data_IF_726820124805
#
_entry.id   IF_726820124805
#
_cell.length_a   1.000
_cell.length_b   1.000
_cell.length_c   1.000
_cell.angle_alpha   90.00
_cell.angle_beta   90.00
_cell.angle_gamma   90.00
#
_symmetry.space_group_name_H-M   'P 1'
#
loop_
_entity.id
_entity.type
_entity.pdbx_description
1 polymer ?
#
# COMPACT_ATOMS: atom_id res chain seq x y z
N UNK A 1 -26.28 9.94 26.52
CA UNK A 1 -24.89 9.91 26.21
C UNK A 1 -24.50 9.43 24.57
N UNK A 2 -23.90 10.16 23.91
CA UNK A 2 -24.00 9.37 21.95
C UNK A 2 -23.07 8.84 22.00
N UNK A 3 -23.01 7.02 21.75
CA UNK A 3 -22.07 6.17 22.03
C UNK A 3 -21.22 7.41 21.34
N UNK A 4 -19.58 7.21 21.47
CA UNK A 4 -18.76 7.15 20.54
C UNK A 4 -18.26 6.87 19.35
N UNK A 5 -18.76 5.61 19.26
CA UNK A 5 -19.09 5.41 17.81
C UNK A 5 -20.00 6.51 16.44
N UNK A 6 -20.64 6.84 17.09
CA UNK A 6 -21.71 7.65 16.31
C UNK A 6 -21.27 9.45 16.44
N UNK A 7 -20.10 9.67 16.38
CA UNK A 7 -19.61 11.11 16.42
C UNK A 7 -18.94 10.98 15.04
N UNK A 8 -19.38 12.45 14.21
CA UNK A 8 -18.60 12.31 12.55
C UNK A 8 -17.57 11.91 12.82
N UNK A 9 -16.61 12.13 12.87
CA UNK A 9 -15.15 11.49 12.81
C UNK A 9 -15.09 10.30 12.81
N UNK A 10 -15.55 9.68 13.81
CA UNK A 10 -15.67 7.84 13.64
C UNK A 10 -16.22 7.03 12.50
N UNK A 11 -17.03 7.97 11.99
CA UNK A 11 -18.18 7.41 10.54
C UNK A 11 -17.30 7.35 9.30
N UNK A 12 -16.82 8.76 9.47
CA UNK A 12 -15.38 8.73 8.31
C UNK A 12 -14.14 7.67 8.24
N UNK A 13 -14.05 7.58 9.51
CA UNK A 13 -12.60 6.47 9.98
C UNK A 13 -13.32 5.38 9.00
N UNK A 14 -14.17 5.00 9.77
CA UNK A 14 -15.08 3.73 9.32
C UNK A 14 -15.19 3.53 7.84
N UNK A 15 -15.65 4.75 6.90
CA UNK A 15 -15.96 4.93 5.72
C UNK A 15 -14.62 4.94 4.84
N UNK A 16 -13.32 5.58 5.42
CA UNK A 16 -12.31 5.49 4.85
C UNK A 16 -11.20 4.30 4.85
N UNK A 17 -11.60 3.27 5.71
CA UNK A 17 -10.66 2.06 6.27
C UNK A 17 -11.41 1.37 5.18
N UNK A 18 -12.54 1.14 4.64
CA UNK A 18 -12.93 0.33 3.86
C UNK A 18 -12.58 0.69 2.56
N UNK A 19 -12.68 1.97 2.13
CA UNK A 19 -12.07 2.47 1.07
C UNK A 19 -10.33 2.32 0.79
N UNK A 20 -9.97 2.33 1.73
CA UNK A 20 -8.30 1.86 1.91
C UNK A 20 -8.36 -0.05 1.75
N UNK A 21 -9.05 -0.66 2.24
CA UNK A 21 -9.33 -2.18 2.20
C UNK A 21 -9.08 -2.43 0.78
N UNK A 22 -10.10 -1.97 0.00
CA UNK A 22 -10.70 -2.10 -1.46
C UNK A 22 -9.21 -1.63 -2.35
N UNK A 23 -8.59 -0.82 -1.62
CA UNK A 23 -7.36 -0.37 -2.51
C UNK A 23 -6.27 -1.33 -2.65
N UNK A 24 -6.04 -2.03 -1.55
CA UNK A 24 -5.64 -3.37 -0.90
C UNK A 24 -5.92 -4.53 -2.53
N UNK A 25 -7.12 -4.74 -3.17
CA UNK A 25 -7.18 -5.11 -4.23
C UNK A 25 -5.84 -5.77 -5.40
N UNK A 26 -4.52 -4.44 -4.65
CA UNK A 26 -3.49 -4.38 -5.33
C UNK A 26 -2.95 -5.45 -5.24
N UNK A 27 -2.95 -6.17 -4.07
CA UNK A 27 -2.69 -7.55 -3.42
C UNK A 27 -3.05 -8.72 -4.86
N UNK A 28 -3.85 -8.68 -4.71
CA UNK A 28 -4.74 -9.55 -5.86
C UNK A 28 -4.51 -10.00 -7.27
N UNK A 29 -4.00 -7.87 -7.68
CA UNK A 29 -3.45 -7.49 -9.12
C UNK A 29 -2.06 -8.65 -9.39
N UNK A 30 -1.36 -8.50 -7.89
CA UNK A 30 0.13 -8.54 -7.87
C UNK A 30 0.27 -10.64 -8.52
N UNK A 31 -0.87 -10.89 -7.26
CA UNK A 31 -1.17 -12.60 -7.57
C UNK A 31 -0.90 -12.94 -8.68
N UNK A 32 -2.31 -12.43 -9.60
CA UNK A 32 -3.03 -12.62 -10.76
C UNK A 32 -1.63 -12.67 -11.51
N UNK A 33 -0.52 -11.31 -11.49
CA UNK A 33 0.29 -11.47 -12.15
C UNK A 33 1.27 -12.36 -12.37
N UNK A 34 1.69 -13.10 -10.94
CA UNK A 34 3.02 -13.86 -10.64
C UNK A 34 2.11 -15.05 -11.62
N UNK A 35 1.25 -15.29 -11.30
CA UNK A 35 0.71 -16.54 -11.98
C UNK A 35 0.70 -16.58 -13.27
N UNK A 36 1.22 -15.16 -14.55
CA UNK A 36 1.05 -15.62 -15.21
C UNK A 36 2.63 -14.57 -16.73
N UNK A 37 3.23 -13.88 -15.63
CA UNK A 37 4.71 -13.54 -16.00
C UNK A 37 5.97 -14.01 -15.41
N UNK A 38 5.45 -14.62 -14.10
CA UNK A 38 6.33 -15.17 -12.79
C UNK A 38 7.12 -14.12 -12.09
N UNK A 39 7.70 -14.36 -11.09
CA UNK A 39 7.99 -14.10 -10.05
C UNK A 39 9.00 -12.55 -10.28
N UNK A 40 10.00 -12.78 -11.29
CA UNK A 40 10.84 -11.74 -11.55
C UNK A 40 10.23 -10.27 -12.38
N UNK A 41 9.26 -10.98 -12.60
CA UNK A 41 8.54 -9.15 -14.00
C UNK A 41 8.00 -8.86 -12.20
N UNK A 42 6.99 -9.22 -11.62
CA UNK A 42 5.99 -8.62 -10.80
C UNK A 42 6.86 -7.90 -9.66
N UNK A 43 8.38 -7.68 -9.52
CA UNK A 43 9.21 -7.35 -8.47
C UNK A 43 8.86 -5.55 -7.87
N UNK A 44 8.43 -4.84 -8.73
CA UNK A 44 7.94 -3.64 -8.58
C UNK A 44 6.42 -3.55 -8.12
N UNK A 45 5.64 -4.68 -8.08
CA UNK A 45 4.27 -4.78 -7.73
C UNK A 45 4.12 -5.50 -6.39
N UNK A 46 5.69 -6.20 -6.22
CA UNK A 46 5.34 -6.67 -4.70
C UNK A 46 5.82 -5.65 -3.68
N UNK A 47 6.99 -5.17 -4.36
CA UNK A 47 7.20 -3.47 -3.58
C UNK A 47 6.37 -2.36 -2.90
N UNK A 48 5.31 -2.10 -4.38
CA UNK A 48 3.98 -1.62 -3.98
C UNK A 48 3.03 -2.18 -2.69
N UNK A 49 2.51 -3.27 -2.99
CA UNK A 49 1.96 -4.28 -1.89
C UNK A 49 2.14 -4.06 -0.86
N UNK A 50 3.43 -4.26 -0.38
CA UNK A 50 4.75 -4.58 0.93
C UNK A 50 4.47 -2.65 1.52
N UNK A 51 4.75 -1.57 0.61
CA UNK A 51 4.41 -0.23 1.19
C UNK A 51 2.56 -0.34 1.53
N UNK A 52 1.94 -0.34 0.46
CA UNK A 52 0.14 -0.28 0.67
C UNK A 52 -0.50 -0.87 1.95
N UNK A 53 0.24 -1.91 1.81
CA UNK A 53 -0.22 -2.99 3.10
C UNK A 53 0.03 -2.81 4.11
N UNK A 54 1.31 -2.07 4.55
CA UNK A 54 1.99 -1.71 6.09
C UNK A 54 1.29 -0.60 6.20
N UNK A 55 1.21 0.55 5.42
CA UNK A 55 0.69 2.02 6.05
C UNK A 55 -0.19 1.71 5.76
N UNK A 56 -1.50 1.11 5.38
CA UNK A 56 -3.28 0.66 5.52
C UNK A 56 -3.31 0.25 7.42
N UNK A 57 -2.57 -0.88 7.37
CA UNK A 57 -3.39 -1.86 7.99
C UNK A 57 -2.66 -0.65 9.53
N UNK A 58 -1.82 -0.08 10.06
CA UNK A 58 -1.27 0.55 10.82
C UNK A 58 -2.36 1.94 11.12
N UNK A 59 -2.87 2.48 9.81
CA UNK A 59 -3.69 3.28 10.14
C UNK A 59 -4.72 2.85 10.45
N UNK A 60 -5.36 1.88 9.90
CA UNK A 60 -6.72 1.35 10.77
C UNK A 60 -6.67 1.25 12.04
N UNK A 61 -5.30 0.43 12.56
CA UNK A 61 -5.32 -0.08 14.00
C UNK A 61 -5.24 1.76 14.59
N UNK A 62 -4.59 2.80 14.40
CA UNK A 62 -4.63 3.99 14.89
C UNK A 62 -6.29 4.15 14.76
N UNK A 63 -6.96 3.92 14.05
CA UNK A 63 -8.40 4.53 14.18
C UNK A 63 -9.16 3.60 15.85
N UNK A 64 -8.73 2.13 15.13
CA UNK A 64 -9.48 1.48 16.00
C UNK A 64 -9.10 1.85 17.62
N UNK A 65 -8.05 2.10 17.83
CA UNK A 65 -7.49 2.63 19.39
C UNK A 65 -8.15 3.93 19.73
N UNK A 66 -8.15 4.75 19.04
CA UNK A 66 -8.74 5.93 19.57
C UNK A 66 -10.14 5.89 19.61
N UNK A 67 -10.50 4.94 18.84
CA UNK A 67 -12.44 4.39 19.04
C UNK A 67 -12.67 3.78 20.41
N UNK A 68 -11.63 2.93 20.81
CA UNK A 68 -11.83 2.41 22.03
C UNK A 68 -11.43 2.88 23.26
N UNK A 69 -10.84 4.19 23.26
CA UNK A 69 -10.21 4.53 24.00
C UNK A 69 -8.72 3.84 24.86
N UNK A 70 -8.28 4.07 26.21
CA UNK A 70 -7.45 3.32 27.21
C UNK A 70 -8.20 1.85 27.05
N UNK A 71 -9.73 1.30 26.91
CA UNK A 71 -9.86 0.39 26.76
C UNK A 71 -9.01 -1.05 25.52
N UNK A 72 -8.74 -0.03 24.55
CA UNK A 72 -7.68 -0.85 23.47
C UNK A 72 -6.61 -1.04 24.24
N UNK A 73 -5.98 -1.02 25.15
CA UNK A 73 -4.75 -1.46 25.90
C UNK A 73 -5.55 -2.80 26.61
N UNK A 74 -6.82 -3.03 27.23
CA UNK A 74 -6.76 -4.21 27.72
C UNK A 74 -6.81 -5.28 27.19
N UNK A 75 -6.47 -6.42 27.79
CA UNK A 75 -6.47 -7.80 27.33
C UNK A 75 -7.66 -8.17 27.04
N UNK A 76 -8.55 -7.68 27.27
CA UNK A 76 -9.83 -7.88 26.23
C UNK A 76 -9.80 -7.90 25.22
N UNK A 77 -9.45 -6.96 24.05
CA UNK A 77 -9.30 -6.25 23.02
C UNK A 77 -7.66 -6.95 22.43
N UNK A 78 -8.07 -7.60 21.28
CA UNK A 78 -6.66 -7.76 20.71
C UNK A 78 -5.81 -7.28 19.66
N UNK A 79 -6.67 -5.64 20.54
CA UNK A 79 -5.62 -4.34 19.27
C UNK A 79 -4.73 -4.28 20.26
N UNK A 80 -3.82 -4.33 20.78
CA UNK A 80 -2.27 -4.20 21.73
C UNK A 80 -1.64 -5.27 20.90
N UNK A 81 -2.21 -6.55 20.89
CA UNK A 81 -1.60 -7.84 20.38
C UNK A 81 -1.54 -7.68 19.06
N UNK A 82 -1.96 -7.32 18.43
CA UNK A 82 -1.84 -6.96 16.65
C UNK A 82 -0.71 -5.65 16.31
N UNK A 83 -0.98 -4.55 17.43
CA UNK A 83 -0.29 -3.71 17.05
C UNK A 83 1.12 -3.79 17.09
N UNK A 84 1.35 -5.18 18.10
CA UNK A 84 2.27 -5.95 18.26
C UNK A 84 3.27 -6.84 16.85
N UNK A 85 2.08 -7.24 16.73
CA UNK A 85 2.34 -8.04 15.28
C UNK A 85 2.23 -7.30 13.93
N UNK A 86 2.25 -6.45 14.19
CA UNK A 86 1.98 -5.21 12.44
C UNK A 86 3.26 -4.40 12.56
N UNK A 87 3.65 -3.85 13.34
CA UNK A 87 4.39 -2.80 13.65
C UNK A 87 6.16 -3.02 13.48
N UNK A 88 6.27 -4.56 13.39
CA UNK A 88 7.55 -5.12 13.52
C UNK A 88 7.57 -5.96 11.79
N UNK A 89 6.76 -5.63 11.28
CA UNK A 89 6.68 -5.73 9.90
C UNK A 89 6.67 -4.61 9.11
N UNK A 90 7.00 -3.33 9.44
CA UNK A 90 7.60 -1.92 8.33
C UNK A 90 9.27 -2.43 8.53
N UNK A 91 9.67 -3.52 9.29
CA UNK A 91 11.20 -3.83 9.39
C UNK A 91 11.41 -5.20 9.10
N UNK A 92 10.68 -6.47 8.56
CA UNK A 92 10.41 -7.23 8.10
C UNK A 92 10.36 -7.13 6.62
N UNK A 93 11.27 -7.78 6.14
CA UNK A 93 11.35 -8.55 4.44
C UNK A 93 12.32 -7.42 4.06
N UNK A 94 12.57 -6.13 4.89
CA UNK A 94 13.35 -4.60 4.15
C UNK A 94 12.32 -3.53 5.08
N UNK A 95 13.15 -2.53 5.63
CA UNK A 95 12.42 -1.16 5.84
C UNK A 95 12.07 -0.97 4.26
N UNK A 96 10.73 0.05 5.03
CA UNK A 96 9.77 0.91 3.93
C UNK A 96 10.61 1.64 3.02
N UNK A 97 11.33 1.97 3.15
CA UNK A 97 12.13 3.04 2.57
C UNK A 97 13.11 2.67 1.85
N UNK A 98 13.10 0.98 2.04
CA UNK A 98 14.11 0.29 0.86
C UNK A 98 13.15 -0.07 0.08
N UNK A 99 11.99 -0.53 -0.15
CA UNK A 99 11.06 -0.98 -0.96
C UNK A 99 10.56 0.59 -1.41
N UNK A 100 10.72 1.86 -0.99
CA UNK A 100 10.33 2.65 -1.93
C UNK A 100 11.13 3.21 -2.44
N UNK A 101 12.53 2.95 -2.00
CA UNK A 101 13.50 3.07 -3.33
C UNK A 101 13.63 2.23 -4.51
N UNK A 102 13.21 1.11 -3.69
CA UNK A 102 13.24 0.10 -5.17
C UNK A 102 12.23 0.68 -6.27
N UNK A 103 11.41 0.61 -5.75
CA UNK A 103 9.90 1.02 -6.59
C UNK A 103 10.20 2.44 -7.53
N UNK A 104 10.85 3.23 -6.74
CA UNK A 104 11.14 4.31 -7.38
C UNK A 104 12.36 4.41 -8.53
N UNK A 105 13.29 3.50 -7.81
CA UNK A 105 14.23 3.19 -9.16
C UNK A 105 13.59 2.49 -10.39
N UNK A 106 12.36 1.53 -10.22
CA UNK A 106 11.77 0.80 -11.20
C UNK A 106 11.64 1.96 -12.05
N UNK A 107 10.16 2.38 -11.34
CA UNK A 107 9.19 3.48 -12.34
C UNK A 107 10.22 4.27 -12.91
N UNK A 108 11.41 4.88 -12.61
CA UNK A 108 12.50 6.00 -13.41
C UNK A 108 13.07 5.16 -14.80
N UNK A 109 13.30 3.86 -14.30
CA UNK A 109 13.94 3.25 -15.43
C UNK A 109 12.62 2.61 -16.44
N UNK A 110 11.51 2.33 -15.97
CA UNK A 110 10.00 2.58 -16.80
C UNK A 110 10.01 3.91 -18.05
N UNK A 111 9.95 5.48 -17.18
CA UNK A 111 9.62 6.14 -17.73
C UNK A 111 10.91 6.78 -18.88
N UNK A 112 11.83 6.19 -18.68
CA UNK A 112 13.26 6.45 -19.31
C UNK A 112 12.66 5.83 -20.82
N UNK A 113 12.17 4.66 -20.58
CA UNK A 113 12.29 3.64 -21.70
C UNK A 113 11.17 4.56 -22.51
N UNK A 114 9.88 4.62 -22.02
CA UNK A 114 8.57 5.18 -22.59
C UNK A 114 9.12 6.76 -23.22
N UNK A 115 10.20 7.08 -22.27
CA UNK A 115 10.47 8.56 -23.46
C UNK A 115 11.36 8.56 -24.01
N UNK A 116 12.01 7.30 -24.76
CA UNK A 116 13.07 6.78 -25.40
C UNK A 116 12.40 6.78 -26.71
N UNK A 117 10.89 5.53 -26.76
CA UNK A 117 9.93 5.45 -27.60
C UNK A 117 9.47 6.60 -28.32
N UNK A 118 8.94 7.72 -27.40
CA UNK A 118 8.06 8.88 -27.93
C UNK A 118 9.35 9.66 -29.07
N UNK A 119 10.33 9.62 -28.22
CA UNK A 119 11.37 10.35 -29.09
C UNK A 119 12.15 10.04 -30.30
N UNK A 120 11.90 8.59 -31.10
CA UNK A 120 12.04 8.25 -32.30
C UNK A 120 11.12 8.27 -33.38
N UNK A 121 9.92 8.73 -33.36
CA UNK A 121 8.82 9.08 -34.29
C UNK A 121 8.97 9.87 -35.43
N UNK A 122 10.13 10.30 -35.85
CA UNK A 122 9.82 11.42 -36.97
C UNK A 122 10.19 10.76 -38.06
N UNK A 123 10.18 10.19 -38.88
CA UNK A 123 10.19 9.57 -40.74
C UNK A 123 10.45 11.27 -41.30
N UNK A 124 11.45 11.19 -41.61
CA UNK A 124 11.82 12.04 -42.56
C UNK A 124 11.38 11.78 -43.82
N UNK A 125 10.51 12.54 -44.50
CA UNK A 125 10.20 12.36 -45.89
C UNK A 125 10.70 12.62 -46.37
N UNK A 126 12.01 12.17 -46.70
CA UNK A 126 12.49 12.71 -48.21
C UNK A 126 12.36 13.12 -49.05
N UNK A 127 11.77 14.08 -49.47
CA UNK A 127 10.64 14.96 -50.77
C UNK A 127 12.32 14.19 -51.94
N UNK A 128 11.33 13.03 -52.58
CA UNK A 128 11.95 13.39 -54.17
C UNK A 128 11.02 13.83 -54.81
#
# INVERSE_FOLDING_TARGET
MVPEASTPTMTLSISESRVRIEQLLLVLKTAGLMGTVGNEEVHSEVQAIKIATAATVQWILDKAFRAHGAAGLSPDHPLAQELARVWPRRFADGPGEAHDNSLAKSERRRQKVTGRRSHTRTPRLEMR
#
